data_IF_178076864540
#
_entry.id   IF_178076864540
#
_cell.length_a   1.000
_cell.length_b   1.000
_cell.length_c   1.000
_cell.angle_alpha   90.00
_cell.angle_beta   90.00
_cell.angle_gamma   90.00
#
_symmetry.space_group_name_H-M   'P 1'
#
loop_
_entity.id
_entity.type
_entity.pdbx_description
1 polymer ?
#
# COMPACT_ATOMS: atom_id res chain seq x y z
N UNK A 1 5.69 -9.54 -6.15
CA UNK A 1 6.27 -8.27 -6.90
C UNK A 1 7.03 -7.06 -6.18
N UNK A 2 6.79 -7.50 -4.81
CA UNK A 2 7.21 -5.99 -4.02
C UNK A 2 8.28 -6.78 -3.01
N UNK A 3 8.09 -7.72 -2.53
CA UNK A 3 9.48 -8.70 -1.81
C UNK A 3 10.83 -8.46 -2.03
N UNK A 4 11.43 -8.17 -3.50
CA UNK A 4 12.65 -7.93 -3.88
C UNK A 4 13.07 -6.55 -3.76
N UNK A 5 11.70 -5.55 -3.20
CA UNK A 5 12.28 -4.06 -3.62
C UNK A 5 11.93 -4.18 -2.13
N UNK A 6 11.34 -3.98 -1.71
CA UNK A 6 11.19 -3.67 0.10
C UNK A 6 11.29 -4.69 1.19
N UNK A 7 11.70 -6.19 1.04
CA UNK A 7 11.46 -6.90 1.65
C UNK A 7 12.88 -7.12 2.81
N UNK A 8 13.78 -6.91 2.51
CA UNK A 8 14.98 -6.98 2.73
C UNK A 8 15.48 -5.18 3.23
N UNK A 9 14.87 -4.51 3.19
CA UNK A 9 14.99 -3.04 3.64
C UNK A 9 15.11 -2.81 4.77
N UNK A 10 15.97 -1.98 5.60
CA UNK A 10 16.55 -1.31 6.98
C UNK A 10 15.54 -0.73 7.55
N UNK A 11 14.86 0.09 6.78
CA UNK A 11 13.42 0.99 6.91
C UNK A 11 12.14 0.79 6.20
N UNK A 12 11.42 1.55 6.89
CA UNK A 12 9.87 0.99 6.41
C UNK A 12 10.07 2.00 4.98
N UNK A 13 9.19 1.29 3.84
CA UNK A 13 8.34 1.98 2.72
C UNK A 13 7.30 1.65 2.62
N UNK A 14 6.33 3.54 2.31
CA UNK A 14 5.01 2.79 1.95
C UNK A 14 4.69 3.03 0.46
N UNK A 15 4.44 2.19 -0.19
CA UNK A 15 4.36 2.15 -1.90
C UNK A 15 2.83 1.92 -2.19
N UNK A 16 2.49 1.97 -3.11
CA UNK A 16 1.17 2.00 -4.27
C UNK A 16 2.03 1.67 -5.31
N UNK A 17 0.98 0.32 -5.69
CA UNK A 17 0.94 0.49 -7.26
C UNK A 17 -0.59 0.41 -7.69
N UNK A 18 -0.58 0.96 -9.26
CA UNK A 18 -1.34 1.49 -9.71
C UNK A 18 -1.78 0.44 -10.59
N UNK A 19 -3.19 0.40 -10.88
CA UNK A 19 -3.34 -1.12 -11.75
C UNK A 19 -4.74 -0.22 -12.94
N UNK A 20 -4.73 -0.96 -13.83
CA UNK A 20 -5.96 -0.76 -15.04
C UNK A 20 -6.88 -2.12 -14.42
N UNK A 21 -7.92 -1.93 -15.36
CA UNK A 21 -9.59 -3.01 -15.27
C UNK A 21 -9.01 -4.07 -15.33
N UNK A 22 -7.85 -4.82 -16.02
CA UNK A 22 -7.60 -6.19 -16.02
C UNK A 22 -6.67 -6.44 -15.05
N UNK A 23 -6.90 -5.36 -13.58
CA UNK A 23 -5.71 -5.80 -12.42
C UNK A 23 -3.95 -5.90 -13.02
N UNK A 24 -3.36 -5.35 -14.49
CA UNK A 24 -2.22 -5.38 -14.61
C UNK A 24 -1.57 -3.82 -13.63
N UNK A 25 -0.11 -3.78 -13.41
CA UNK A 25 0.16 -2.89 -12.34
C UNK A 25 0.57 -2.38 -13.71
N UNK A 26 0.47 -0.63 -13.78
CA UNK A 26 0.67 0.51 -14.59
C UNK A 26 1.96 1.03 -13.95
N UNK A 27 1.81 1.36 -12.71
CA UNK A 27 2.70 2.28 -12.23
C UNK A 27 2.81 1.74 -10.75
N UNK A 28 4.04 2.25 -9.99
CA UNK A 28 4.38 1.86 -8.59
C UNK A 28 4.91 2.99 -8.07
N UNK A 29 4.75 3.60 -6.97
CA UNK A 29 5.31 5.06 -6.66
C UNK A 29 5.46 4.64 -5.20
N UNK A 30 6.62 5.09 -4.76
CA UNK A 30 6.78 5.06 -3.16
C UNK A 30 6.30 5.90 -2.53
N UNK A 31 5.04 6.66 -1.66
CA UNK A 31 4.99 7.34 -1.15
C UNK A 31 5.85 8.24 -0.09
N UNK A 32 6.14 6.59 0.93
CA UNK A 32 7.00 7.45 1.76
C UNK A 32 8.13 6.79 1.97
N UNK A 33 9.36 6.83 2.89
CA UNK A 33 10.66 6.45 3.59
C UNK A 33 10.61 6.66 5.02
N UNK A 34 10.28 6.00 5.64
CA UNK A 34 10.58 6.10 6.73
C UNK A 34 12.05 6.51 7.82
N UNK A 35 11.76 7.66 8.46
CA UNK A 35 12.78 7.77 9.95
C UNK A 35 11.72 7.25 11.15
N UNK A 36 12.34 7.34 12.18
CA UNK A 36 12.03 6.69 13.56
C UNK A 36 10.38 7.31 14.16
N UNK A 37 9.96 7.96 13.23
CA UNK A 37 8.29 8.57 13.91
C UNK A 37 7.51 8.21 12.73
N UNK A 38 7.56 7.29 11.91
CA UNK A 38 6.42 6.76 10.99
C UNK A 38 6.34 7.35 10.18
N UNK A 39 5.56 7.06 8.83
CA UNK A 39 5.40 7.64 7.66
C UNK A 39 3.98 8.53 7.08
N UNK A 40 4.22 9.61 6.96
CA UNK A 40 3.23 10.29 6.73
C UNK A 40 2.88 9.83 5.06
N UNK A 41 1.49 9.22 4.67
CA UNK A 41 1.27 9.49 3.42
C UNK A 41 0.07 10.32 3.05
N UNK A 42 0.38 10.88 2.03
CA UNK A 42 -0.51 11.96 1.80
C UNK A 42 -2.01 11.20 0.73
N UNK A 43 -2.82 10.86 0.87
CA UNK A 43 -4.34 10.33 0.56
C UNK A 43 -4.48 11.30 -0.87
N UNK A 44 -4.25 12.59 -0.72
CA UNK A 44 -4.59 13.49 -2.07
C UNK A 44 -3.41 12.84 -3.07
N UNK A 45 -1.95 12.96 -2.67
CA UNK A 45 -1.12 12.54 -3.64
C UNK A 45 -1.58 10.88 -4.09
N UNK A 46 -1.95 10.21 -3.64
CA UNK A 46 -2.00 8.63 -3.83
C UNK A 46 -3.31 8.73 -5.07
N UNK A 47 -4.08 9.17 -5.26
CA UNK A 47 -5.52 9.40 -5.84
C UNK A 47 -5.08 10.59 -6.98
N UNK A 48 -4.47 11.75 -6.95
CA UNK A 48 -3.87 12.91 -8.19
C UNK A 48 -2.81 11.34 -9.02
N UNK A 49 -1.90 10.81 -8.09
CA UNK A 49 -1.10 9.98 -9.39
C UNK A 49 -2.06 8.74 -9.97
N UNK A 50 -3.07 8.06 -9.20
CA UNK A 50 -4.21 7.44 -9.76
C UNK A 50 -4.50 7.69 -11.08
N UNK A 51 -4.93 9.19 -10.80
CA UNK A 51 -5.64 9.79 -12.13
C UNK A 51 -4.92 9.96 -13.22
N UNK A 52 -3.80 9.97 -12.76
CA UNK A 52 -2.72 10.90 -14.04
C UNK A 52 -2.27 9.47 -14.74
N UNK A 53 -2.01 7.89 -14.07
CA UNK A 53 -1.86 6.99 -14.70
C UNK A 53 -2.83 6.53 -15.51
N UNK A 54 -4.09 6.73 -15.31
CA UNK A 54 -5.77 6.27 -15.57
C UNK A 54 -5.40 4.80 -14.73
N UNK A 55 -5.25 4.54 -13.50
CA UNK A 55 -5.28 3.58 -12.67
C UNK A 55 -6.84 3.56 -12.40
N UNK A 56 -7.84 2.27 -12.19
CA UNK A 56 -8.88 2.06 -11.95
C UNK A 56 -8.74 1.17 -10.22
N UNK A 57 -7.56 1.09 -10.04
CA UNK A 57 -7.77 0.38 -8.76
C UNK A 57 -5.79 0.50 -8.32
N UNK A 58 -6.12 0.28 -6.98
CA UNK A 58 -4.68 0.24 -6.06
C UNK A 58 -4.42 -0.57 -5.56
N UNK A 59 -3.39 -0.81 -4.78
CA UNK A 59 -2.99 -1.98 -4.46
C UNK A 59 -1.78 -1.17 -3.44
N UNK A 60 -2.14 -1.34 -1.41
CA UNK A 60 -1.14 -0.67 -0.82
C UNK A 60 -0.19 -1.67 -0.69
N UNK A 61 1.37 -1.28 -0.01
CA UNK A 61 1.97 -2.39 0.42
C UNK A 61 3.18 -1.63 1.08
N UNK A 62 3.87 -2.43 2.15
CA UNK A 62 4.71 -1.73 2.76
C UNK A 62 5.74 -2.68 3.75
N UNK A 63 6.41 -2.76 3.81
CA UNK A 63 7.54 -3.44 4.93
C UNK A 63 7.26 -3.32 5.96
N UNK A 64 7.68 -4.69 6.97
CA UNK A 64 7.85 -4.49 8.19
C UNK A 64 9.69 -4.77 8.46
N UNK A 65 10.88 -4.02 8.24
CA UNK A 65 12.13 -4.52 9.15
C UNK A 65 12.05 -5.26 9.90
N UNK A 66 11.62 -5.03 11.21
CA UNK A 66 11.06 -5.60 12.47
C UNK A 66 10.87 -7.18 12.59
N UNK A 67 10.14 -7.47 11.03
CA UNK A 67 10.14 -9.37 10.16
C UNK A 67 8.78 -9.36 10.62
N UNK A 68 7.93 -8.58 11.28
CA UNK A 68 6.69 -8.56 12.51
C UNK A 68 5.93 -8.62 11.28
N UNK A 69 4.91 -9.60 10.90
CA UNK A 69 3.41 -9.73 10.18
C UNK A 69 2.30 -9.24 10.80
N UNK A 70 2.28 -8.47 11.52
CA UNK A 70 1.11 -7.83 12.22
C UNK A 70 0.84 -6.22 11.86
N UNK A 71 -0.56 -6.01 11.51
CA UNK A 71 -0.70 -4.47 10.85
C UNK A 71 -0.99 -3.46 12.63
N UNK A 72 -0.09 -2.75 12.33
CA UNK A 72 -0.63 -1.58 13.18
C UNK A 72 -1.92 -0.79 12.87
N UNK A 73 -2.58 -0.42 13.90
CA UNK A 73 -3.61 0.59 13.69
C UNK A 73 -3.17 1.98 13.07
N UNK A 74 -2.17 2.15 12.91
CA UNK A 74 -1.78 3.33 11.94
C UNK A 74 -2.12 2.50 10.41
N UNK A 75 -1.77 0.94 10.42
CA UNK A 75 -2.04 0.36 9.02
C UNK A 75 -3.41 0.63 8.88
N UNK A 76 -4.34 -0.03 9.91
CA UNK A 76 -5.92 -0.52 9.78
C UNK A 76 -6.26 1.25 9.44
N UNK A 77 -6.33 1.78 9.95
CA UNK A 77 -7.03 3.33 9.92
C UNK A 77 -5.97 3.99 8.48
N UNK A 78 -5.23 3.75 7.89
CA UNK A 78 -4.84 4.84 6.36
C UNK A 78 -5.38 3.47 5.65
N UNK A 79 -5.49 2.63 5.27
CA UNK A 79 -6.35 1.71 4.82
C UNK A 79 -7.37 2.14 4.70
N UNK A 80 -8.46 2.29 5.45
CA UNK A 80 -10.09 2.19 6.11
C UNK A 80 -9.85 3.34 4.94
N UNK A 81 -9.46 4.75 5.42
CA UNK A 81 -9.36 6.07 4.70
C UNK A 81 -9.37 6.07 3.41
N UNK A 82 -8.35 5.42 2.48
CA UNK A 82 -8.26 4.96 1.76
C UNK A 82 -9.44 3.89 0.69
N UNK A 83 -9.70 3.40 1.17
CA UNK A 83 -10.60 2.39 0.72
C UNK A 83 -12.44 3.45 0.42
N UNK A 84 -12.97 4.48 1.43
CA UNK A 84 -13.84 5.14 1.46
C UNK A 84 -13.40 6.59 0.73
N UNK A 85 -12.22 6.65 0.58
CA UNK A 85 -11.87 7.78 -0.24
C UNK A 85 -11.88 7.11 -1.67
N UNK A 86 -11.52 5.81 -2.05
CA UNK A 86 -11.52 5.01 -3.84
C UNK A 86 -12.81 4.92 -4.21
N UNK A 87 -13.61 4.61 -2.79
CA UNK A 87 -15.32 4.09 -3.06
C UNK A 87 -15.53 5.78 -3.67
N UNK A 88 -15.63 6.70 -3.47
CA UNK A 88 -16.33 7.96 -4.03
C UNK A 88 -15.44 8.54 -5.24
N UNK A 89 -14.60 8.01 -5.39
CA UNK A 89 -13.23 8.06 -6.77
C UNK A 89 -13.40 7.50 -8.28
N UNK A 90 -13.84 6.62 -7.19
CA UNK A 90 -14.33 4.86 -8.67
C UNK A 90 -12.60 4.67 -8.73
N UNK A 91 -12.27 4.25 -7.46
CA UNK A 91 -10.50 3.94 -8.02
C UNK A 91 -11.02 2.99 -6.36
N UNK A 92 -10.86 1.28 -6.88
CA UNK A 92 -10.80 0.47 -6.08
C UNK A 92 -9.52 0.04 -5.39
N UNK A 93 -9.63 0.13 -3.94
CA UNK A 93 -8.45 -0.10 -3.48
C UNK A 93 -8.69 -1.79 -3.27
N UNK A 94 -8.00 -2.73 -3.42
CA UNK A 94 -8.07 -3.84 -3.37
C UNK A 94 -7.53 -4.81 -2.88
N UNK A 95 -6.57 -4.34 -2.19
CA UNK A 95 -5.89 -5.18 -0.71
C UNK A 95 -4.57 -3.95 -0.39
N UNK A 96 -4.21 -4.35 1.41
CA UNK A 96 -2.73 -3.67 1.62
C UNK A 96 -2.06 -4.95 2.13
N UNK A 97 -0.72 -4.97 1.51
CA UNK A 97 0.14 -6.08 1.74
C UNK A 97 1.12 -5.46 2.51
N UNK A 98 1.61 -5.98 3.88
CA UNK A 98 2.22 -6.28 4.67
C UNK A 98 3.55 -7.13 4.31
N UNK A 99 4.80 -6.84 4.26
CA UNK A 99 6.28 -7.54 3.52
C UNK A 99 6.70 -7.68 4.52
N UNK A 100 7.58 -9.09 4.43
CA UNK A 100 8.81 -8.65 5.34
C UNK A 100 9.61 -9.50 4.73
N UNK A 101 11.22 -9.90 5.12
CA UNK A 101 11.93 -10.95 4.42
C UNK A 101 11.63 -11.90 3.80
N UNK A 102 10.53 -12.51 4.21
CA UNK A 102 10.38 -14.21 4.61
C UNK A 102 8.96 -14.01 4.55
N UNK A 103 8.27 -13.48 4.20
CA UNK A 103 6.90 -13.19 4.18
C UNK A 103 5.79 -12.07 3.73
N UNK A 104 4.69 -12.31 4.06
CA UNK A 104 3.76 -11.59 3.49
C UNK A 104 2.23 -11.35 4.74
N UNK A 105 1.75 -10.51 4.48
CA UNK A 105 -0.04 -10.18 5.53
C UNK A 105 -0.43 -9.78 4.31
N UNK A 106 -1.64 -10.02 3.68
CA UNK A 106 -3.05 -9.35 2.86
C UNK A 106 -3.46 -9.12 4.04
N UNK A 107 -4.40 -8.22 4.07
CA UNK A 107 -5.44 -7.77 4.79
C UNK A 107 -6.89 -8.44 4.13
N UNK A 108 -6.64 -8.48 3.08
CA UNK A 108 -7.94 -9.24 2.22
C UNK A 108 -7.67 -10.74 2.87
N UNK A 109 -6.82 -11.35 2.63
CA UNK A 109 -6.77 -12.64 3.07
C UNK A 109 -7.23 -12.88 4.92
N UNK A 110 -7.27 -12.08 5.57
CA UNK A 110 -6.57 -11.97 7.07
C UNK A 110 -8.57 -11.41 7.33
N UNK A 111 -9.05 -11.10 6.73
CA UNK A 111 -10.53 -10.81 6.70
C UNK A 111 -10.77 -9.38 7.81
N UNK A 112 -9.77 -8.47 7.85
CA UNK A 112 -9.48 -7.31 8.30
C UNK A 112 -9.14 -6.12 7.80
N UNK A 113 -9.45 -6.26 6.44
CA UNK A 113 -9.53 -5.54 5.17
C UNK A 113 -11.04 -4.21 5.04
#
# INVERSE_FOLDING_TARGET
IMQPIIGELPHEEFWVLYLNNSNKVIYKSQLSKGGITGTVVDIRLIFKTAFEHNATAIILSHNHPSGVLQASDADKQITRKLKDAGKNLDINVLDHVIITENGYLSFMDEGIF
#
